data_IF_114845886549
#
_entry.id   IF_114845886549
#
_cell.length_a   1.000
_cell.length_b   1.000
_cell.length_c   1.000
_cell.angle_alpha   90.00
_cell.angle_beta   90.00
_cell.angle_gamma   90.00
#
_symmetry.space_group_name_H-M   'P 1'
#
loop_
_entity.id
_entity.type
_entity.pdbx_description
1 polymer ?
#
# COMPACT_ATOMS: atom_id res chain seq x y z
N UNK A 1 -3.04 -5.38 5.27
CA UNK A 1 -3.32 -6.74 6.48
C UNK A 1 -2.24 -7.95 7.03
N UNK A 2 -2.54 -8.03 7.97
CA UNK A 2 -2.04 -9.43 8.73
C UNK A 2 -2.92 -10.55 8.47
N UNK A 3 -2.22 -11.46 9.16
CA UNK A 3 -2.67 -13.12 8.75
C UNK A 3 -4.34 -12.84 10.00
N UNK A 4 -4.06 -12.18 10.85
CA UNK A 4 -5.43 -12.19 11.75
C UNK A 4 -6.26 -11.25 11.35
N UNK A 5 -6.22 -10.23 10.88
CA UNK A 5 -6.91 -9.92 9.47
C UNK A 5 -7.67 -10.50 8.51
N UNK A 6 -7.06 -11.78 8.43
CA UNK A 6 -7.57 -12.69 7.12
C UNK A 6 -8.40 -12.92 7.48
N UNK A 7 -8.32 -13.71 8.93
CA UNK A 7 -8.84 -14.82 9.49
C UNK A 7 -10.04 -13.97 9.60
N UNK A 8 -9.95 -13.01 10.47
CA UNK A 8 -11.46 -12.08 10.94
C UNK A 8 -12.44 -11.77 9.34
N UNK A 9 -11.58 -11.23 8.32
CA UNK A 9 -12.58 -11.80 7.21
C UNK A 9 -13.37 -12.67 6.57
N UNK A 10 -12.75 -13.51 6.60
CA UNK A 10 -13.25 -14.60 6.33
C UNK A 10 -14.15 -15.66 7.29
N UNK A 11 -13.91 -15.57 8.42
CA UNK A 11 -14.80 -15.63 9.48
C UNK A 11 -16.16 -15.85 9.76
N UNK A 12 -16.92 -14.92 8.68
CA UNK A 12 -18.17 -15.30 8.97
C UNK A 12 -18.39 -15.56 7.35
N UNK A 13 -17.73 -16.57 6.88
CA UNK A 13 -18.02 -17.56 6.17
C UNK A 13 -18.44 -18.92 6.44
N UNK A 14 -20.08 -18.96 5.64
CA UNK A 14 -21.05 -20.09 5.67
C UNK A 14 -20.43 -21.20 5.57
N UNK A 15 -20.87 -22.32 6.21
CA UNK A 15 -20.32 -23.70 5.41
C UNK A 15 -21.19 -24.29 4.30
N UNK A 16 -20.39 -24.07 2.97
CA UNK A 16 -20.57 -24.08 1.17
C UNK A 16 -20.13 -25.16 1.11
N UNK A 17 -20.69 -26.10 0.46
CA UNK A 17 -19.65 -27.17 -0.62
C UNK A 17 -18.54 -26.40 -1.79
N UNK A 18 -19.38 -24.86 -1.96
CA UNK A 18 -18.52 -24.76 -3.21
C UNK A 18 -18.33 -22.94 -2.45
N UNK A 19 -17.24 -22.61 -2.66
CA UNK A 19 -16.49 -21.17 -2.28
C UNK A 19 -15.60 -20.70 -3.30
N UNK A 20 -16.38 -19.42 -3.66
CA UNK A 20 -15.99 -18.64 -4.94
C UNK A 20 -15.73 -17.76 -4.15
N UNK A 21 -14.30 -17.23 -4.47
CA UNK A 21 -13.79 -16.11 -3.46
C UNK A 21 -13.07 -15.09 -4.78
N UNK A 22 -13.53 -13.61 -4.79
CA UNK A 22 -13.06 -13.18 -5.85
C UNK A 22 -12.66 -12.31 -4.95
N UNK A 23 -11.02 -11.45 -5.06
CA UNK A 23 -10.27 -10.54 -4.36
C UNK A 23 -10.18 -9.91 -5.63
N UNK A 24 -10.94 -8.04 -5.09
CA UNK A 24 -10.45 -6.80 -5.97
C UNK A 24 -9.79 -6.11 -5.64
N UNK A 25 -8.66 -5.66 -6.72
CA UNK A 25 -7.22 -4.95 -6.22
C UNK A 25 -7.69 -4.25 -7.43
N UNK A 26 -7.13 -2.77 -6.59
CA UNK A 26 -7.53 -1.76 -7.61
C UNK A 26 -6.41 -1.48 -8.67
N UNK A 27 -4.86 -2.10 -8.33
CA UNK A 27 -3.83 -2.47 -9.02
C UNK A 27 -3.05 -3.79 -8.63
N UNK A 28 -2.99 -4.48 -9.02
CA UNK A 28 -2.54 -5.96 -9.41
C UNK A 28 -0.74 -6.07 -9.41
N UNK A 29 -0.58 -4.64 -10.06
CA UNK A 29 1.35 -4.50 -10.23
C UNK A 29 1.76 -4.81 -9.14
N UNK A 30 2.97 -4.97 -8.90
CA UNK A 30 4.34 -4.73 -8.03
C UNK A 30 4.84 -3.69 -8.57
N UNK A 31 4.99 -2.86 -7.89
CA UNK A 31 5.75 -1.36 -8.08
C UNK A 31 6.69 -0.76 -7.43
N UNK A 32 7.54 -0.51 -8.08
CA UNK A 32 8.85 -0.30 -7.17
C UNK A 32 8.85 1.48 -7.43
N UNK A 33 9.51 2.58 -6.44
CA UNK A 33 9.84 3.74 -6.99
C UNK A 33 10.97 3.83 -7.40
N UNK A 34 11.26 4.35 -9.01
CA UNK A 34 12.44 4.85 -9.39
C UNK A 34 13.21 5.20 -8.79
N UNK A 35 14.45 4.68 -9.13
CA UNK A 35 15.39 4.70 -8.53
C UNK A 35 15.49 3.83 -6.94
N UNK A 36 14.76 3.09 -6.38
CA UNK A 36 15.64 1.91 -5.86
C UNK A 36 16.19 0.83 -6.60
N UNK A 37 17.34 0.20 -6.06
CA UNK A 37 18.08 -0.62 -6.45
C UNK A 37 17.59 -1.46 -6.25
N UNK A 38 18.22 -2.68 -7.20
CA UNK A 38 17.92 -4.33 -7.40
C UNK A 38 18.59 -4.46 -5.94
N UNK A 39 19.40 -4.49 -5.56
CA UNK A 39 19.79 -4.75 -3.80
C UNK A 39 18.68 -4.13 -2.86
N UNK A 40 18.43 -3.11 -3.06
CA UNK A 40 17.17 -2.51 -2.02
C UNK A 40 15.50 -3.50 -2.17
N UNK A 41 15.64 -3.96 -2.95
CA UNK A 41 14.33 -4.87 -3.41
C UNK A 41 14.70 -5.84 -2.88
N UNK A 42 15.96 -6.70 -2.33
CA UNK A 42 16.05 -7.97 -2.04
C UNK A 42 15.98 -8.09 -0.40
N UNK A 43 15.45 -6.43 0.15
CA UNK A 43 15.36 -6.82 1.41
C UNK A 43 13.74 -6.01 2.31
N UNK A 44 13.45 -6.36 3.02
CA UNK A 44 11.94 -5.89 4.10
C UNK A 44 11.64 -4.57 3.57
N UNK A 45 13.16 -3.91 3.51
CA UNK A 45 12.82 -2.35 3.53
C UNK A 45 12.80 -1.84 2.05
N UNK A 46 12.73 -2.62 0.92
CA UNK A 46 12.96 -1.99 -0.25
C UNK A 46 11.54 -3.41 -0.90
N UNK A 47 10.24 -3.67 -0.22
CA UNK A 47 9.31 -4.38 -0.58
C UNK A 47 8.66 -3.74 -1.98
N UNK A 48 8.03 -4.48 -2.55
CA UNK A 48 7.38 -3.61 -3.61
C UNK A 48 5.86 -3.30 -2.95
N UNK A 49 5.49 -1.82 -3.36
CA UNK A 49 4.28 -1.50 -2.85
C UNK A 49 3.30 -1.96 -4.17
N UNK A 50 2.09 -2.48 -3.23
CA UNK A 50 0.68 -2.91 -4.00
C UNK A 50 -0.09 -2.03 -2.90
N UNK A 51 -1.36 -1.81 -3.49
CA UNK A 51 -2.67 -1.67 -3.24
C UNK A 51 -3.53 -2.95 -2.06
N UNK A 52 -2.95 -3.84 -2.66
CA UNK A 52 -3.06 -4.87 -1.33
C UNK A 52 -1.83 -5.64 -0.81
N UNK A 53 -1.54 -5.29 0.39
CA UNK A 53 -0.13 -5.87 0.82
C UNK A 53 -0.14 -6.95 1.84
N UNK A 54 -0.17 -7.81 2.56
CA UNK A 54 -0.01 -8.56 3.81
C UNK A 54 1.32 -8.36 4.43
N UNK A 55 1.58 -8.02 5.23
CA UNK A 55 2.53 -7.70 6.13
C UNK A 55 3.77 -6.78 5.85
N UNK A 56 2.99 -5.50 4.79
CA UNK A 56 3.81 -4.69 4.22
C UNK A 56 4.93 -5.24 2.88
N UNK A 57 4.54 -6.57 2.59
CA UNK A 57 5.00 -7.05 1.56
C UNK A 57 6.29 -7.18 1.87
N UNK A 58 6.99 -7.68 2.98
CA UNK A 58 8.05 -7.78 3.34
C UNK A 58 8.83 -8.93 3.10
N UNK A 59 8.26 -10.05 2.55
CA UNK A 59 8.46 -11.27 2.66
C UNK A 59 8.98 -11.72 0.75
N UNK A 60 9.20 -10.62 0.15
CA UNK A 60 9.57 -10.01 -1.30
C UNK A 60 9.05 -11.19 -2.33
N UNK A 61 8.41 -12.56 -1.80
CA UNK A 61 7.71 -13.44 -2.39
C UNK A 61 6.32 -13.37 -2.89
N UNK A 62 6.06 -13.35 -4.71
CA UNK A 62 4.53 -13.28 -5.06
C UNK A 62 3.82 -13.12 -4.11
N UNK A 63 3.33 -11.84 -4.06
CA UNK A 63 2.32 -11.58 -2.53
C UNK A 63 0.92 -11.86 -2.93
N UNK A 64 0.56 -11.83 -4.08
CA UNK A 64 -0.69 -12.50 -4.55
C UNK A 64 -1.02 -13.90 -4.47
N UNK A 65 0.31 -14.85 -4.69
CA UNK A 65 -0.01 -16.14 -4.64
C UNK A 65 0.48 -16.84 -3.20
N UNK A 66 1.20 -16.02 -2.55
CA UNK A 66 1.16 -16.09 -0.89
C UNK A 66 -0.03 -15.82 -0.43
N UNK A 67 -0.97 -14.56 -0.38
CA UNK A 67 -1.97 -14.17 -0.08
C UNK A 67 -2.80 -15.10 -0.82
N UNK A 68 -2.92 -15.96 -1.59
CA UNK A 68 -3.91 -16.81 -2.44
C UNK A 68 -4.15 -18.24 -1.39
N UNK A 69 -2.67 -18.52 -0.90
CA UNK A 69 -2.07 -20.17 -0.04
C UNK A 69 -2.38 -19.89 0.84
N UNK A 70 -2.52 -18.84 1.46
CA UNK A 70 -3.05 -17.93 2.77
C UNK A 70 -4.51 -18.21 3.77
N UNK A 71 -4.89 -17.99 2.18
CA UNK A 71 -6.93 -17.70 2.04
C UNK A 71 -7.25 -19.45 1.93
N UNK A 72 -6.50 -20.38 1.10
CA UNK A 72 -6.87 -21.17 0.80
C UNK A 72 -6.53 -22.33 1.89
N UNK A 73 -5.49 -22.45 2.50
CA UNK A 73 -5.07 -22.91 3.83
C UNK A 73 -5.86 -22.95 5.06
N UNK A 74 -6.56 -21.48 5.23
CA UNK A 74 -7.76 -21.06 6.04
C UNK A 74 -8.88 -21.71 6.08
N UNK A 75 -9.06 -21.46 4.32
CA UNK A 75 -10.79 -21.94 4.28
C UNK A 75 -11.08 -23.56 4.13
N UNK A 76 -9.88 -24.14 3.66
CA UNK A 76 -9.46 -26.01 4.00
C UNK A 76 -9.63 -26.11 4.78
N UNK A 77 -8.98 -25.18 6.07
CA UNK A 77 -8.61 -25.94 7.79
C UNK A 77 -10.45 -26.03 7.98
N UNK A 78 -10.69 -24.52 7.70
CA UNK A 78 -12.58 -24.23 8.23
C UNK A 78 -13.80 -25.33 7.02
N UNK A 79 -13.36 -25.52 6.60
CA UNK A 79 -14.49 -26.32 5.40
C UNK A 79 -13.14 -27.13 4.34
N UNK A 80 -13.30 -28.58 5.18
CA UNK A 80 -11.93 -29.56 4.11
C UNK A 80 -13.11 -30.23 3.20
N UNK A 81 -14.08 -30.21 3.39
CA UNK A 81 -14.74 -30.50 1.70
C UNK A 81 -15.65 -29.79 0.76
N UNK A 82 -15.10 -28.34 0.92
CA UNK A 82 -15.08 -27.08 0.41
C UNK A 82 -14.33 -26.98 -1.33
N UNK A 83 -15.04 -27.23 -2.17
CA UNK A 83 -14.19 -26.63 -3.24
C UNK A 83 -14.19 -25.25 -3.15
N UNK A 84 -12.67 -24.76 -3.12
CA UNK A 84 -12.70 -23.65 -3.31
C UNK A 84 -11.79 -22.46 -4.90
N UNK A 85 -12.52 -21.63 -5.10
CA UNK A 85 -11.72 -21.20 -6.54
C UNK A 85 -11.93 -19.50 -5.82
N UNK A 86 -10.57 -19.16 -5.94
CA UNK A 86 -10.08 -17.88 -5.97
C UNK A 86 -9.72 -17.44 -6.65
N UNK A 87 -10.52 -15.84 -7.06
CA UNK A 87 -9.95 -15.19 -8.35
C UNK A 87 -9.43 -13.90 -7.95
N UNK A 88 -8.03 -13.76 -8.59
CA UNK A 88 -7.73 -12.25 -8.66
C UNK A 88 -8.24 -11.51 -9.98
N UNK A 89 -9.30 -10.51 -9.62
CA UNK A 89 -10.06 -9.44 -11.08
C UNK A 89 -8.97 -8.39 -10.59
N UNK A 90 -8.83 -7.88 -12.02
CA UNK A 90 -8.46 -6.29 -11.90
C UNK A 90 -9.72 -5.44 -11.90
N UNK A 91 -9.40 -4.16 -11.70
CA UNK A 91 -10.67 -3.26 -11.88
C UNK A 91 -10.98 -3.11 -12.71
N UNK A 92 -10.79 -3.42 -14.13
CA UNK A 92 -11.64 -3.54 -14.97
C UNK A 92 -13.15 -4.09 -15.52
N UNK A 93 -13.09 -4.99 -14.29
CA UNK A 93 -14.30 -5.46 -14.35
C UNK A 93 -15.29 -5.03 -13.41
N UNK A 94 -16.08 -4.18 -13.92
CA UNK A 94 -17.29 -3.91 -12.88
C UNK A 94 -18.12 -4.80 -12.33
N UNK A 95 -17.48 -5.45 -11.24
CA UNK A 95 -18.39 -6.61 -10.75
C UNK A 95 -19.95 -5.22 -9.81
N UNK A 96 -21.23 -5.87 -10.62
CA UNK A 96 -22.06 -5.28 -9.65
C UNK A 96 -22.46 -5.58 -8.62
N UNK A 97 -22.26 -5.26 -7.37
CA UNK A 97 -22.19 -5.73 -5.96
C UNK A 97 -23.60 -5.12 -5.89
N UNK A 98 -24.48 -5.28 -6.53
CA UNK A 98 -25.85 -4.62 -6.44
C UNK A 98 -26.79 -5.49 -5.43
N UNK A 99 -26.42 -6.21 -5.37
CA UNK A 99 -27.13 -7.66 -3.80
C UNK A 99 -26.38 -7.90 -3.33
N UNK A 100 -25.08 -7.31 -3.09
CA UNK A 100 -24.15 -7.90 -1.97
C UNK A 100 -24.44 -7.55 -0.54
N UNK A 101 -24.37 -8.17 0.13
CA UNK A 101 -24.40 -8.16 1.64
C UNK A 101 -23.02 -8.07 2.33
N UNK A 102 -22.20 -6.88 3.22
CA UNK A 102 -20.96 -6.82 3.83
C UNK A 102 -21.16 -7.42 4.77
N UNK A 103 -20.58 -8.58 5.18
CA UNK A 103 -20.09 -9.45 6.18
C UNK A 103 -19.28 -8.83 7.14
N UNK A 104 -18.20 -8.26 7.10
CA UNK A 104 -16.88 -7.36 7.23
C UNK A 104 -16.06 -6.44 6.93
N UNK A 105 -15.31 -5.62 7.79
CA UNK A 105 -14.74 -5.39 7.38
C UNK A 105 -13.30 -4.65 8.50
N UNK A 106 -12.19 -4.52 7.78
CA UNK A 106 -10.93 -4.36 8.90
C UNK A 106 -10.70 -2.46 8.80
N UNK A 107 -10.60 -2.06 9.83
CA UNK A 107 -10.12 -0.55 9.63
C UNK A 107 -8.88 -0.48 9.48
N UNK A 108 -8.15 0.32 8.78
CA UNK A 108 -6.43 1.03 9.57
C UNK A 108 -6.47 1.55 10.52
N UNK A 109 -5.22 1.24 11.20
CA UNK A 109 -4.64 2.04 12.49
C UNK A 109 -4.82 3.47 11.72
N UNK A 110 -4.91 4.55 12.77
CA UNK A 110 -5.29 5.48 12.97
C UNK A 110 -4.10 6.37 11.90
N UNK A 111 -4.33 7.55 11.55
CA UNK A 111 -3.17 8.32 10.54
C UNK A 111 -1.99 8.45 11.48
N UNK A 112 -2.19 9.05 12.60
CA UNK A 112 -1.35 9.24 13.42
C UNK A 112 -0.40 8.44 13.68
N UNK A 113 -0.81 7.22 14.03
CA UNK A 113 0.20 5.98 14.62
C UNK A 113 0.60 5.39 13.16
N UNK A 114 0.34 5.30 11.26
CA UNK A 114 0.98 4.99 10.15
C UNK A 114 2.18 5.99 10.19
N UNK A 115 1.84 7.46 10.42
CA UNK A 115 2.74 8.60 10.55
C UNK A 115 4.08 8.60 11.29
N UNK A 116 3.33 8.10 12.49
CA UNK A 116 4.69 7.07 13.69
C UNK A 116 5.41 6.52 12.70
N UNK A 117 4.39 5.56 12.28
CA UNK A 117 5.66 4.05 12.19
C UNK A 117 6.64 4.55 10.88
N UNK A 118 5.99 5.27 9.95
CA UNK A 118 7.04 5.56 8.80
C UNK A 118 8.21 6.48 8.82
N UNK A 119 8.18 7.15 10.03
CA UNK A 119 8.97 8.21 10.32
C UNK A 119 9.66 7.77 11.54
N UNK A 120 9.29 7.13 12.46
CA UNK A 120 10.28 6.14 13.72
C UNK A 120 11.01 5.02 13.34
N UNK A 121 10.47 4.14 12.73
CA UNK A 121 10.61 3.02 12.43
C UNK A 121 11.78 3.30 10.80
N UNK A 122 11.20 4.53 10.49
CA UNK A 122 11.78 4.33 8.71
C UNK A 122 11.03 3.41 7.75
N UNK A 123 10.05 3.38 8.09
CA UNK A 123 8.85 1.80 7.19
C UNK A 123 8.27 3.05 6.16
N UNK A 124 9.68 1.93 5.10
CA UNK A 124 9.08 2.95 3.75
C UNK A 124 7.86 2.04 3.02
N UNK A 125 7.61 1.35 3.29
CA UNK A 125 6.10 0.62 2.26
C UNK A 125 5.19 1.59 2.84
N UNK A 126 5.12 1.96 4.38
CA UNK A 126 3.95 2.90 4.93
C UNK A 126 3.98 4.24 4.24
N UNK A 127 5.30 4.95 4.03
CA UNK A 127 5.81 5.85 3.04
C UNK A 127 5.02 6.32 2.31
N UNK A 128 5.65 5.21 1.14
CA UNK A 128 5.00 4.97 0.22
C UNK A 128 3.27 4.94 -0.30
N UNK A 129 2.38 3.98 0.77
CA UNK A 129 1.26 3.82 0.57
C UNK A 129 0.14 5.29 1.10
N UNK A 130 0.88 5.96 2.05
CA UNK A 130 0.38 7.25 2.44
C UNK A 130 0.37 7.88 1.50
N UNK A 131 1.75 8.47 0.92
CA UNK A 131 1.48 8.95 -0.16
C UNK A 131 0.66 8.90 -1.21
N UNK A 132 0.85 7.27 -1.89
CA UNK A 132 0.17 7.29 -3.06
C UNK A 132 -1.95 7.36 -2.68
N UNK A 133 -2.45 6.93 -1.22
CA UNK A 133 -3.60 7.08 -0.92
C UNK A 133 -3.62 8.98 -0.84
N UNK A 134 -2.69 9.46 -0.41
CA UNK A 134 -2.94 11.36 -0.70
C UNK A 134 -3.39 12.31 -1.71
N UNK A 135 -2.28 11.31 -2.83
CA UNK A 135 -2.60 11.53 -3.99
C UNK A 135 -3.32 11.29 -4.94
N UNK A 136 -4.16 10.28 -4.12
CA UNK A 136 -5.47 9.71 -5.09
C UNK A 136 -5.20 9.11 -6.15
N UNK A 137 -3.93 8.45 -6.38
CA UNK A 137 -3.77 7.49 -7.60
C UNK A 137 -1.67 6.55 -7.37
N UNK A 138 -1.96 5.10 -7.88
CA UNK A 138 -1.26 4.84 -7.63
C UNK A 138 -0.46 4.63 -9.08
N UNK A 139 -0.04 5.26 -9.82
CA UNK A 139 0.73 5.69 -10.76
C UNK A 139 1.98 5.74 -10.32
N UNK A 140 3.36 5.68 -10.98
CA UNK A 140 4.87 5.79 -11.42
C UNK A 140 4.76 7.03 -11.26
N UNK A 141 4.32 8.11 -11.83
CA UNK A 141 4.79 9.48 -11.90
C UNK A 141 3.90 10.92 -10.87
N UNK A 142 3.39 10.24 -9.85
CA UNK A 142 2.81 10.79 -9.12
C UNK A 142 3.31 12.12 -7.92
N UNK A 143 4.55 11.04 -7.74
CA UNK A 143 5.56 12.11 -7.20
C UNK A 143 5.75 13.77 -7.93
N UNK A 144 5.73 13.57 -9.32
CA UNK A 144 5.74 15.42 -9.99
C UNK A 144 4.13 16.25 -9.22
N UNK A 145 2.98 14.97 -8.57
CA UNK A 145 2.23 16.29 -7.96
C UNK A 145 2.47 16.61 -6.36
N UNK A 146 3.85 15.66 -5.94
CA UNK A 146 4.11 16.56 -4.83
C UNK A 146 5.05 17.76 -4.96
N UNK A 147 5.66 17.89 -5.80
CA UNK A 147 6.36 18.94 -6.01
C UNK A 147 5.05 19.73 -7.01
N UNK A 148 4.04 19.61 -7.43
CA UNK A 148 3.22 21.31 -7.63
C UNK A 148 2.73 21.61 -6.34
N UNK A 149 2.02 20.52 -5.50
CA UNK A 149 2.03 20.56 -4.09
C UNK A 149 2.89 21.66 -3.15
N UNK A 150 4.34 21.34 -3.11
CA UNK A 150 4.97 22.23 -2.95
C UNK A 150 5.13 23.72 -3.35
N UNK A 151 5.21 23.71 -4.70
CA UNK A 151 5.11 24.97 -5.55
C UNK A 151 3.99 25.61 -4.83
N UNK A 152 3.09 25.04 -5.01
CA UNK A 152 1.72 25.72 -4.38
C UNK A 152 1.53 26.91 -3.04
N UNK A 153 2.92 26.23 -2.55
CA UNK A 153 2.81 26.59 -0.90
C UNK A 153 4.05 27.41 -0.99
N UNK A 154 4.42 28.22 -2.51
CA UNK A 154 5.26 29.18 -2.77
C UNK A 154 6.77 28.65 -2.49
N UNK A 155 6.77 27.46 -2.18
CA UNK A 155 8.16 26.50 -2.29
C UNK A 155 9.19 26.44 -3.86
N UNK A 156 10.44 26.94 -3.76
CA UNK A 156 11.29 26.76 -5.22
C UNK A 156 11.50 25.11 -4.81
N UNK A 157 10.77 24.62 -6.13
CA UNK A 157 11.37 22.86 -6.21
C UNK A 157 12.01 22.67 -7.44
N UNK A 158 12.19 23.51 -8.59
CA UNK A 158 12.88 23.75 -9.70
C UNK A 158 14.26 22.83 -9.77
N UNK A 159 15.00 22.68 -9.12
CA UNK A 159 16.28 22.47 -8.87
C UNK A 159 15.75 21.13 -7.34
N UNK A 160 14.93 20.37 -7.60
CA UNK A 160 14.13 19.29 -7.10
C UNK A 160 14.17 18.34 -8.15
N UNK A 161 14.35 16.82 -7.53
CA UNK A 161 14.08 15.53 -7.89
C UNK A 161 13.34 14.95 -6.89
N UNK A 162 12.15 14.31 -7.09
CA UNK A 162 11.39 13.15 -6.18
C UNK A 162 11.13 12.34 -6.84
N UNK A 163 11.51 11.35 -6.51
CA UNK A 163 10.81 10.08 -7.43
C UNK A 163 10.57 9.01 -6.54
N UNK A 164 10.25 8.96 -4.61
CA UNK A 164 9.43 8.39 -4.24
C UNK A 164 9.20 9.47 -2.56
N UNK A 165 8.47 8.80 -1.81
CA UNK A 165 8.20 9.07 -0.40
C UNK A 165 8.57 8.88 0.57
N UNK A 166 9.70 7.61 0.40
CA UNK A 166 10.49 7.21 1.70
C UNK A 166 11.16 7.60 1.85
N UNK A 167 12.29 8.27 0.77
CA UNK A 167 13.30 8.88 0.66
C UNK A 167 14.63 7.60 0.26
N UNK A 168 13.88 6.45 0.01
CA UNK A 168 15.08 4.96 -0.34
C UNK A 168 15.78 5.45 -1.68
N UNK A 169 15.00 6.17 -2.58
CA UNK A 169 15.22 6.49 -3.83
C UNK A 169 16.97 6.97 -4.25
N UNK A 170 17.55 6.52 -4.77
CA UNK A 170 18.91 7.50 -5.15
C UNK A 170 19.03 8.17 -6.37
N UNK A 171 17.67 8.61 -6.80
CA UNK A 171 17.20 9.34 -7.59
C UNK A 171 17.13 10.44 -7.48
N UNK A 172 16.23 10.40 -5.95
CA UNK A 172 16.17 12.43 -4.81
C UNK A 172 17.49 13.21 -4.86
N UNK A 173 16.91 14.24 -5.02
CA UNK A 173 17.37 15.68 -5.56
C UNK A 173 17.14 17.30 -4.77
N UNK A 174 17.47 16.95 -3.75
CA UNK A 174 16.84 17.98 -2.98
C UNK A 174 17.66 18.75 -2.12
N UNK A 175 17.56 20.47 -2.78
CA UNK A 175 18.30 21.48 -2.03
C UNK A 175 18.11 21.30 -0.01
N UNK A 176 19.23 21.67 0.32
CA UNK A 176 19.11 22.39 1.22
C UNK A 176 18.08 23.57 2.05
N UNK A 177 18.28 24.50 0.90
CA UNK A 177 17.45 25.61 0.87
C UNK A 177 16.28 25.29 0.85
N UNK A 178 15.52 24.10 -0.23
CA UNK A 178 14.12 23.89 0.08
C UNK A 178 13.86 23.14 1.10
N UNK A 179 14.66 22.09 1.87
CA UNK A 179 14.06 21.61 3.09
C UNK A 179 14.08 22.19 4.21
N UNK A 180 15.07 23.45 4.58
CA UNK A 180 15.13 24.27 5.32
C UNK A 180 14.13 25.60 4.91
N UNK A 181 13.48 25.81 4.04
CA UNK A 181 11.81 26.59 4.01
C UNK A 181 10.87 26.01 3.93
N UNK A 182 11.28 24.55 3.65
CA UNK A 182 9.50 23.44 4.15
C UNK A 182 9.81 23.69 5.27
N UNK A 183 10.73 23.35 6.06
CA UNK A 183 10.57 22.95 7.56
C UNK A 183 10.06 24.57 8.49
N UNK A 184 10.35 25.48 7.93
CA UNK A 184 10.16 26.50 8.60
C UNK A 184 8.71 27.10 8.34
N UNK A 185 8.36 26.89 7.22
CA UNK A 185 6.78 26.69 6.48
C UNK A 185 5.66 25.80 7.75
N UNK A 186 6.29 24.47 7.85
CA UNK A 186 5.67 23.43 8.33
C UNK A 186 5.53 23.65 10.07
N UNK A 187 6.20 24.77 10.31
CA UNK A 187 6.53 24.65 11.96
C UNK A 187 4.87 25.78 12.23
N UNK A 188 4.58 26.33 11.78
CA UNK A 188 3.63 26.98 12.10
C UNK A 188 2.28 26.26 11.70
N UNK A 189 2.06 25.25 11.21
CA UNK A 189 0.85 24.45 11.00
C UNK A 189 0.49 23.52 11.55
N UNK A 190 -0.66 23.68 12.20
CA UNK A 190 -1.34 22.64 13.24
C UNK A 190 -1.30 21.19 13.69
N UNK A 191 -0.72 20.64 12.24
CA UNK A 191 -0.24 19.35 11.98
C UNK A 191 1.00 18.85 11.86
N UNK A 192 2.10 19.72 12.22
CA UNK A 192 3.18 19.74 12.41
C UNK A 192 4.02 19.61 13.96
#
# INVERSE_FOLDING_TARGET
LNYSDIYKLLSNITNNNKINLNILEINSKYYWPKGWTYVDKQYDYGAPITTLALNSNESNYENIEYLKNTIEKYIFKKFPNATININIADNSEKYYLNSSIKLESISSNPLLSLITLANSESHNFTAESLFKNASNSWNENDYIKLKYWLKNRGLKVDNSTISDASGLSRNNRVTTKLISEFLNKMKYSKNF
#
